data_IF_293392770264
#
_entry.id   IF_293392770264
#
_cell.length_a   1.000
_cell.length_b   1.000
_cell.length_c   1.000
_cell.angle_alpha   90.00
_cell.angle_beta   90.00
_cell.angle_gamma   90.00
#
_symmetry.space_group_name_H-M   'P 1'
#
loop_
_entity.id
_entity.type
_entity.pdbx_description
1 polymer ?
#
# COMPACT_ATOMS: atom_id res chain seq x y z
N UNK A 1 -2.77 6.02 -2.49
CA UNK A 1 -1.27 6.00 -2.55
C UNK A 1 -0.36 6.58 -3.71
N UNK A 2 -0.64 6.55 -5.19
CA UNK A 2 0.17 7.23 -6.31
C UNK A 2 0.32 8.69 -5.49
N UNK A 3 -0.60 9.30 -5.45
CA UNK A 3 -0.94 10.41 -5.63
C UNK A 3 -0.14 10.82 -3.94
N UNK A 4 -0.39 10.09 -2.94
CA UNK A 4 0.36 10.17 -1.81
C UNK A 4 1.94 10.00 -1.47
N UNK A 5 2.21 9.08 -2.52
CA UNK A 5 3.92 8.76 -2.16
C UNK A 5 4.58 9.44 -3.46
N UNK A 6 3.39 10.01 -4.20
CA UNK A 6 4.40 10.73 -5.36
C UNK A 6 5.27 9.16 -6.63
N UNK A 7 4.63 8.25 -6.56
CA UNK A 7 5.08 6.87 -7.41
C UNK A 7 4.47 6.61 -8.39
N UNK A 8 4.96 5.82 -9.27
CA UNK A 8 4.28 5.07 -10.13
C UNK A 8 4.30 3.51 -9.98
N UNK A 9 3.47 2.77 -10.48
CA UNK A 9 3.85 1.12 -10.11
C UNK A 9 5.02 0.87 -10.20
N UNK A 10 5.74 0.28 -9.64
CA UNK A 10 7.23 -0.41 -9.98
C UNK A 10 8.65 0.86 -9.28
N UNK A 11 7.86 1.72 -9.17
CA UNK A 11 8.88 2.65 -8.76
C UNK A 11 9.08 2.63 -7.12
N UNK A 12 10.64 2.92 -6.80
CA UNK A 12 10.81 3.08 -5.18
C UNK A 12 11.44 4.76 -4.87
N UNK A 13 10.96 4.82 -3.87
CA UNK A 13 10.95 6.16 -3.31
C UNK A 13 12.02 6.73 -3.32
N UNK A 14 13.17 7.72 -3.67
CA UNK A 14 14.06 8.16 -3.49
C UNK A 14 15.26 7.75 -2.03
N UNK A 15 14.58 7.78 -0.80
CA UNK A 15 14.42 7.67 0.32
C UNK A 15 14.90 6.08 0.41
N UNK A 16 14.38 5.18 -0.76
CA UNK A 16 14.29 3.66 -0.30
C UNK A 16 13.21 3.28 0.60
N UNK A 17 12.11 4.04 1.19
CA UNK A 17 11.64 3.41 2.33
C UNK A 17 10.48 3.06 1.74
N UNK A 18 9.92 2.98 0.19
CA UNK A 18 8.67 2.28 0.15
C UNK A 18 8.65 2.41 -1.42
N UNK A 19 8.55 0.88 -2.42
CA UNK A 19 8.28 0.41 -3.26
C UNK A 19 6.42 0.11 -3.69
N UNK A 20 6.06 0.78 -4.72
CA UNK A 20 4.65 0.43 -5.04
C UNK A 20 4.91 -0.31 -5.57
N UNK A 21 4.08 -1.31 -5.76
CA UNK A 21 4.26 -3.09 -6.58
C UNK A 21 2.61 -3.08 -6.31
N UNK A 22 1.96 -3.43 -7.96
CA UNK A 22 0.86 -4.10 -8.01
C UNK A 22 0.88 -5.27 -8.02
N UNK A 23 -0.10 -5.92 -7.28
CA UNK A 23 -0.13 -7.47 -7.41
C UNK A 23 -1.27 -7.47 -7.96
N UNK A 24 -1.71 -8.53 -8.17
CA UNK A 24 -3.17 -9.16 -8.82
C UNK A 24 -3.77 -9.71 -7.89
N UNK A 25 -4.03 -10.74 -7.35
CA UNK A 25 -4.83 -11.84 -6.27
C UNK A 25 -3.89 -11.79 -4.97
N UNK A 26 -4.45 -11.51 -3.71
CA UNK A 26 -4.06 -11.98 -2.70
C UNK A 26 -4.95 -12.43 -1.55
N UNK A 27 -6.13 -13.13 -2.65
CA UNK A 27 -6.68 -14.43 -1.82
C UNK A 27 -7.94 -13.75 -0.90
N UNK A 28 -8.04 -12.68 -0.81
CA UNK A 28 -8.70 -11.88 0.19
C UNK A 28 -9.91 -11.35 -0.63
N UNK A 29 -10.91 -11.80 -1.96
CA UNK A 29 -11.90 -11.27 -2.09
C UNK A 29 -12.91 -11.00 -1.50
N UNK A 30 -13.06 -11.44 -0.17
CA UNK A 30 -14.11 -10.89 0.81
C UNK A 30 -13.81 -9.67 1.52
N UNK A 31 -12.37 -9.15 1.72
CA UNK A 31 -12.09 -7.71 2.17
C UNK A 31 -11.24 -6.99 1.39
N UNK A 32 -11.53 -6.56 0.05
CA UNK A 32 -11.02 -5.98 -1.09
C UNK A 32 -11.76 -4.72 -0.98
N UNK A 33 -11.04 -3.52 -0.93
CA UNK A 33 -9.58 -3.09 -1.43
C UNK A 33 -8.53 -3.61 -0.67
N UNK A 34 -7.34 -4.37 -0.56
CA UNK A 34 -6.23 -5.15 0.25
C UNK A 34 -5.02 -4.40 -0.32
N UNK A 35 -4.27 -3.67 0.83
CA UNK A 35 -2.90 -3.74 0.80
C UNK A 35 -1.96 -4.26 1.57
N UNK A 36 -1.00 -5.10 1.13
CA UNK A 36 -0.07 -5.97 1.57
C UNK A 36 1.18 -4.37 1.92
N UNK A 37 1.85 -4.13 3.20
CA UNK A 37 3.08 -3.78 3.69
C UNK A 37 4.25 -4.77 4.32
N UNK A 38 5.42 -5.23 3.65
CA UNK A 38 5.93 -6.37 3.78
C UNK A 38 4.70 -7.41 4.00
N UNK A 39 4.88 -8.14 5.78
CA UNK A 39 3.78 -9.44 6.30
C UNK A 39 2.19 -8.73 6.61
N UNK A 40 1.70 -7.40 6.60
CA UNK A 40 0.67 -6.83 7.18
C UNK A 40 -0.30 -6.66 6.67
N UNK A 41 -1.57 -7.43 5.93
CA UNK A 41 -2.37 -7.61 5.40
C UNK A 41 -3.46 -6.67 5.83
N UNK A 42 -3.49 -5.57 5.25
CA UNK A 42 -4.99 -4.14 5.47
C UNK A 42 -5.92 -4.34 4.62
N UNK A 43 -7.11 -4.88 4.79
CA UNK A 43 -8.29 -5.46 4.14
C UNK A 43 -9.40 -4.06 4.04
N UNK A 44 -10.30 -4.28 3.31
CA UNK A 44 -11.58 -2.68 3.34
C UNK A 44 -10.48 -1.45 3.62
N UNK A 45 -9.56 -0.92 2.69
CA UNK A 45 -8.65 -0.27 2.62
C UNK A 45 -9.58 1.27 2.18
N UNK A 46 -9.57 2.06 2.78
CA UNK A 46 -9.72 3.71 2.27
C UNK A 46 -8.77 4.53 2.39
N UNK A 47 -9.02 5.41 0.78
CA UNK A 47 -7.74 6.41 0.61
C UNK A 47 -7.52 7.33 1.78
N UNK A 48 -8.41 7.34 2.73
CA UNK A 48 -8.43 7.88 3.92
C UNK A 48 -7.43 7.72 5.15
N UNK A 49 -7.82 6.12 5.57
CA UNK A 49 -6.61 5.76 5.93
C UNK A 49 -5.14 5.33 5.87
N UNK A 50 -4.83 5.29 4.60
CA UNK A 50 -3.37 5.22 3.68
C UNK A 50 -2.49 6.26 5.19
N UNK A 51 -2.24 7.55 5.11
CA UNK A 51 -1.50 8.06 5.78
C UNK A 51 -1.41 7.73 7.36
N UNK A 52 -2.37 7.30 7.92
CA UNK A 52 -2.38 6.35 9.50
C UNK A 52 -1.74 5.02 8.95
N UNK A 53 -2.36 4.36 7.95
CA UNK A 53 -1.26 2.87 7.75
C UNK A 53 -0.06 2.85 7.85
N UNK A 54 0.45 4.15 6.88
CA UNK A 54 2.35 4.61 6.26
C UNK A 54 2.61 4.90 7.44
N UNK A 55 1.81 5.79 8.42
CA UNK A 55 2.31 6.10 9.84
C UNK A 55 2.93 5.32 10.84
N UNK A 56 2.46 3.97 10.98
CA UNK A 56 2.99 2.80 11.60
C UNK A 56 4.54 2.31 11.09
N UNK A 57 4.82 2.78 10.05
CA UNK A 57 6.19 2.56 9.59
C UNK A 57 7.34 3.19 9.46
N UNK A 58 7.18 4.66 10.04
CA UNK A 58 7.33 5.67 10.45
C UNK A 58 8.61 5.50 11.73
#
# INVERSE_FOLDING_TARGET
LREKLNLKNGETTPDGKWTLVTTSCLGLCSVGPVVLIDEDIYGNVTPEQVPDILGRYE
#
